data_IF_434360114820
#
_entry.id   IF_434360114820
#
_cell.length_a   1.000
_cell.length_b   1.000
_cell.length_c   1.000
_cell.angle_alpha   90.00
_cell.angle_beta   90.00
_cell.angle_gamma   90.00
#
_symmetry.space_group_name_H-M   'P 1'
#
loop_
_entity.id
_entity.type
_entity.pdbx_description
1 polymer ?
#
# COMPACT_ATOMS: atom_id res chain seq x y z
N UNK A 1 -0.87 -8.29 -32.86
CA UNK A 1 -1.99 -8.35 -31.85
C UNK A 1 -1.99 -7.48 -30.27
N UNK A 2 -2.80 -6.57 -29.73
CA UNK A 2 -2.14 -6.69 -28.42
C UNK A 2 -2.30 -7.66 -27.48
N UNK A 3 -1.73 -7.78 -26.48
CA UNK A 3 -1.76 -8.74 -25.11
C UNK A 3 -2.87 -7.93 -24.22
N UNK A 4 -3.91 -9.63 -24.10
CA UNK A 4 -4.75 -8.75 -23.13
C UNK A 4 -4.33 -9.36 -21.62
N UNK A 5 -4.53 -8.26 -20.76
CA UNK A 5 -4.20 -8.26 -19.08
C UNK A 5 -4.98 -8.17 -18.20
N UNK A 6 -5.66 -9.07 -17.65
CA UNK A 6 -6.87 -8.60 -16.68
C UNK A 6 -6.00 -9.29 -15.54
N UNK A 7 -6.77 -7.50 -14.64
CA UNK A 7 -6.65 -8.08 -13.41
C UNK A 7 -7.90 -8.56 -12.46
N UNK A 8 -7.58 -9.37 -11.43
CA UNK A 8 -8.74 -9.29 -10.39
C UNK A 8 -7.90 -8.78 -8.72
N UNK A 9 -8.58 -8.32 -8.48
CA UNK A 9 -8.14 -7.45 -7.13
C UNK A 9 -9.67 -7.38 -6.60
N UNK A 10 -10.63 -8.45 -6.20
CA UNK A 10 -12.10 -7.61 -5.29
C UNK A 10 -11.67 -7.27 -3.74
N UNK A 11 -11.55 -5.93 -3.96
CA UNK A 11 -11.52 -5.19 -2.70
C UNK A 11 -12.84 -5.11 -1.63
N UNK A 12 -12.51 -5.25 -0.64
CA UNK A 12 -13.85 -4.94 0.69
C UNK A 12 -13.67 -3.60 1.23
N UNK A 13 -12.73 -3.27 1.54
CA UNK A 13 -11.79 -1.72 2.23
C UNK A 13 -10.87 -1.15 1.26
N UNK A 14 -11.09 0.28 2.06
CA UNK A 14 -10.07 1.19 1.44
C UNK A 14 -8.84 0.87 2.03
N UNK A 15 -7.43 0.60 0.80
CA UNK A 15 -6.44 0.13 1.66
C UNK A 15 -5.77 0.82 0.58
N UNK A 16 -4.73 0.57 0.47
CA UNK A 16 -3.48 0.70 -0.12
C UNK A 16 -3.25 -0.48 -1.43
N UNK A 17 -3.68 -1.69 -1.08
CA UNK A 17 -3.71 -2.85 -2.25
C UNK A 17 -5.05 -1.51 -3.38
N UNK A 18 -5.74 -1.09 -2.74
CA UNK A 18 -6.83 -0.47 -3.88
C UNK A 18 -6.28 0.47 -5.13
N UNK A 19 -5.32 1.39 -4.33
CA UNK A 19 -4.45 2.41 -4.84
C UNK A 19 -3.24 1.62 -5.77
N UNK A 20 -2.64 0.71 -5.23
CA UNK A 20 -1.63 -0.29 -5.67
C UNK A 20 -2.50 -0.89 -7.48
N UNK A 21 -3.32 -2.10 -7.26
CA UNK A 21 -4.20 -2.44 -8.31
C UNK A 21 -4.45 -1.46 -9.72
N UNK A 22 -5.21 -0.02 -8.65
CA UNK A 22 -5.81 0.69 -10.17
C UNK A 22 -4.16 1.56 -10.62
N UNK A 23 -3.22 2.06 -10.10
CA UNK A 23 -2.10 2.77 -10.68
C UNK A 23 -1.47 1.47 -11.18
N UNK A 24 -1.29 -0.09 -11.02
CA UNK A 24 -0.45 -0.76 -11.73
C UNK A 24 -1.21 -0.78 -12.86
N UNK A 25 -3.00 -1.26 -13.02
CA UNK A 25 -3.84 -1.42 -14.55
C UNK A 25 -3.40 -0.08 -15.22
N UNK A 26 -3.27 1.31 -14.70
CA UNK A 26 -3.05 2.06 -15.14
C UNK A 26 -1.86 3.03 -15.86
N UNK A 27 -0.88 2.32 -15.08
CA UNK A 27 0.17 2.70 -15.80
C UNK A 27 0.29 1.44 -17.00
N UNK A 28 0.09 0.42 -17.12
CA UNK A 28 0.30 -0.54 -18.07
C UNK A 28 -0.19 -0.21 -19.50
N UNK A 29 -1.39 0.29 -18.95
CA UNK A 29 -2.89 0.96 -20.31
C UNK A 29 -1.49 2.31 -21.13
N UNK A 30 -0.78 2.81 -19.82
CA UNK A 30 -0.70 4.44 -20.29
C UNK A 30 0.78 4.21 -20.86
N UNK A 31 1.67 3.67 -20.56
CA UNK A 31 2.99 3.67 -21.26
C UNK A 31 3.21 2.30 -22.15
N UNK A 32 2.04 1.85 -22.45
CA UNK A 32 3.16 0.61 -23.64
C UNK A 32 0.87 0.91 -24.66
N UNK A 33 1.64 0.75 -25.41
CA UNK A 33 0.27 -0.23 -26.82
C UNK A 33 0.15 -1.34 -26.80
N UNK A 34 1.26 -2.22 -26.82
CA UNK A 34 1.37 -3.79 -26.88
C UNK A 34 -0.16 -4.70 -25.98
N UNK A 35 -0.88 -3.69 -24.74
CA UNK A 35 -1.55 -4.20 -23.97
C UNK A 35 -2.60 -3.60 -24.13
N UNK A 36 -3.82 -4.41 -23.77
CA UNK A 36 -5.11 -4.28 -23.74
C UNK A 36 -5.57 -4.62 -21.84
N UNK A 37 -5.49 -3.62 -21.89
CA UNK A 37 -5.78 -4.25 -19.91
C UNK A 37 -7.20 -3.81 -19.71
N UNK A 38 -7.68 -4.70 -18.91
CA UNK A 38 -8.72 -4.57 -17.78
C UNK A 38 -8.82 -5.29 -16.47
N UNK A 39 -10.16 -4.83 -15.95
CA UNK A 39 -10.19 -4.89 -14.54
C UNK A 39 -11.19 -5.57 -14.11
N UNK A 40 -11.71 -6.54 -13.56
CA UNK A 40 -12.63 -7.74 -13.16
C UNK A 40 -13.49 -6.73 -12.04
N UNK A 41 -14.52 -5.84 -12.40
CA UNK A 41 -15.59 -5.71 -11.17
C UNK A 41 -16.40 -6.55 -10.55
N UNK A 42 -16.23 -7.53 -9.62
CA UNK A 42 -17.02 -8.57 -9.40
C UNK A 42 -17.88 -8.51 -8.61
N UNK A 43 -18.08 -7.33 -7.88
CA UNK A 43 -19.03 -7.05 -6.91
C UNK A 43 -19.54 -5.53 -6.92
N UNK A 44 -18.97 -4.97 -7.57
CA UNK A 44 -19.49 -3.54 -7.55
C UNK A 44 -18.32 -2.71 -6.77
N UNK A 45 -17.05 -3.17 -6.59
CA UNK A 45 -16.08 -2.60 -5.39
C UNK A 45 -15.41 -1.57 -6.19
N UNK A 46 -15.66 -1.39 -7.81
CA UNK A 46 -14.87 -0.47 -8.75
C UNK A 46 -15.42 0.30 -9.13
N UNK A 47 -17.28 0.55 -8.55
CA UNK A 47 -17.89 1.39 -9.27
C UNK A 47 -17.64 2.96 -8.83
N UNK A 48 -16.88 3.30 -8.18
CA UNK A 48 -16.59 4.70 -7.50
C UNK A 48 -15.45 5.09 -8.94
N UNK A 49 -14.69 4.21 -9.06
CA UNK A 49 -13.57 4.22 -10.28
C UNK A 49 -13.69 4.30 -11.68
N UNK A 50 -15.18 4.13 -11.97
CA UNK A 50 -15.75 3.56 -13.35
C UNK A 50 -15.12 4.64 -14.09
N UNK A 51 -14.88 5.82 -14.11
CA UNK A 51 -15.22 6.76 -15.02
C UNK A 51 -13.10 7.00 -14.91
N UNK A 52 -12.55 6.92 -13.48
CA UNK A 52 -11.20 7.17 -13.75
C UNK A 52 -10.28 6.22 -14.72
N UNK A 53 -11.20 4.72 -14.90
CA UNK A 53 -10.64 3.92 -15.57
C UNK A 53 -10.83 4.00 -17.06
N UNK A 54 -12.18 4.64 -17.91
CA UNK A 54 -12.37 4.72 -18.61
C UNK A 54 -11.27 6.38 -19.61
N UNK A 55 -11.04 6.95 -18.65
CA UNK A 55 -10.09 8.45 -18.78
C UNK A 55 -8.69 7.56 -18.93
N UNK A 56 -8.32 6.82 -18.32
CA UNK A 56 -7.33 5.84 -18.58
C UNK A 56 -6.86 4.66 -19.48
N UNK A 57 -7.80 4.26 -19.95
CA UNK A 57 -8.35 3.75 -21.14
C UNK A 57 -7.66 1.99 -20.17
N UNK A 58 -8.48 1.88 -19.09
CA UNK A 58 -8.54 0.14 -18.73
C UNK A 58 -10.15 -0.15 -18.86
N UNK A 59 -10.44 -1.06 -19.39
CA UNK A 59 -11.26 -1.60 -19.49
C UNK A 59 -11.87 -2.18 -18.33
N UNK A 60 -13.39 -2.38 -17.79
CA UNK A 60 -14.10 -2.97 -17.15
C UNK A 60 -14.83 -4.14 -17.32
N UNK A 61 -14.46 -5.30 -17.08
CA UNK A 61 -15.14 -6.05 -16.47
C UNK A 61 -16.52 -6.70 -16.04
N UNK A 62 -17.59 -6.37 -16.21
CA UNK A 62 -18.81 -6.25 -14.55
C UNK A 62 -19.40 -7.98 -15.06
N UNK A 63 -19.55 -8.30 -13.71
CA UNK A 63 -19.95 -9.61 -13.52
C UNK A 63 -21.43 -9.71 -13.08
N UNK A 64 -22.02 -8.06 -13.46
CA UNK A 64 -23.27 -7.53 -13.33
C UNK A 64 -24.17 -7.78 -11.51
N UNK A 65 -22.94 -8.64 -10.89
CA UNK A 65 -23.08 -8.19 -8.93
C UNK A 65 -22.90 -6.73 -8.64
N UNK A 66 -24.02 -6.39 -7.99
CA UNK A 66 -23.95 -4.87 -7.22
C UNK A 66 -24.15 -5.30 -6.01
N UNK A 67 -24.06 -6.51 -5.26
CA UNK A 67 -24.53 -6.45 -3.56
C UNK A 67 -22.85 -5.92 -2.92
N UNK A 68 -21.73 -5.74 -3.76
CA UNK A 68 -20.62 -4.52 -2.59
C UNK A 68 -21.22 -4.16 -1.14
N UNK A 69 -22.01 -3.05 -1.55
CA UNK A 69 -23.09 -2.11 -0.64
C UNK A 69 -23.39 -2.99 0.91
N UNK A 70 -23.33 -4.45 0.63
CA UNK A 70 -24.43 -5.00 1.32
C UNK A 70 -23.22 -5.92 2.38
N UNK A 71 -21.84 -6.40 1.55
CA UNK A 71 -21.40 -7.08 2.19
C UNK A 71 -20.44 -6.99 3.73
N UNK A 72 -20.33 -7.39 4.64
CA UNK A 72 -19.77 -7.21 5.68
C UNK A 72 -18.67 -6.95 5.59
N UNK A 73 -17.77 -5.71 5.90
CA UNK A 73 -16.61 -4.99 5.48
C UNK A 73 -15.53 -5.10 6.17
N UNK A 74 -16.22 -4.74 8.37
CA UNK A 74 -15.35 -4.53 8.84
C UNK A 74 -15.13 -5.97 9.89
N UNK A 75 -14.10 -6.44 10.60
CA UNK A 75 -13.93 -7.36 11.77
C UNK A 75 -13.04 -8.63 10.51
N UNK A 76 -12.66 -9.91 11.73
CA UNK A 76 -11.68 -10.90 11.22
C UNK A 76 -12.80 -11.99 10.45
N UNK A 77 -14.24 -12.10 11.13
CA UNK A 77 -14.86 -13.27 11.07
C UNK A 77 -15.59 -12.83 9.57
N UNK A 78 -16.02 -11.47 9.74
CA UNK A 78 -17.38 -10.75 8.79
C UNK A 78 -16.53 -10.83 7.16
N UNK A 79 -15.06 -10.15 7.59
CA UNK A 79 -14.85 -9.79 6.28
C UNK A 79 -14.41 -11.46 5.18
N UNK A 80 -14.28 -12.56 6.09
CA UNK A 80 -14.10 -13.73 5.28
C UNK A 80 -14.96 -14.40 4.84
N UNK A 81 -16.44 -14.24 5.35
CA UNK A 81 -17.95 -14.38 4.84
C UNK A 81 -18.24 -13.96 3.83
N UNK A 82 -17.99 -12.53 3.56
CA UNK A 82 -17.61 -11.75 2.21
C UNK A 82 -16.37 -12.38 1.18
N UNK A 83 -15.93 -13.17 1.93
CA UNK A 83 -14.85 -13.83 0.67
C UNK A 83 -15.53 -15.20 0.22
N UNK A 84 -15.87 -15.60 1.05
CA UNK A 84 -16.81 -16.89 0.46
C UNK A 84 -17.96 -16.62 -0.55
N UNK A 85 -18.81 -15.70 -0.67
CA UNK A 85 -19.61 -15.40 -1.15
C UNK A 85 -18.92 -14.75 -2.36
N UNK A 86 -17.89 -14.08 -2.51
CA UNK A 86 -17.28 -13.61 -3.62
C UNK A 86 -17.17 -14.65 -4.39
N UNK A 87 -16.24 -15.64 -3.90
CA UNK A 87 -15.17 -17.04 -4.31
C UNK A 87 -16.72 -17.60 -5.07
N UNK A 88 -17.55 -17.83 -3.90
CA UNK A 88 -18.95 -18.93 -4.79
C UNK A 88 -19.37 -18.27 -5.88
N UNK A 89 -19.94 -16.95 -5.71
CA UNK A 89 -20.66 -16.88 -7.03
C UNK A 89 -19.70 -15.95 -7.81
N UNK A 90 -18.66 -15.56 -7.94
CA UNK A 90 -17.95 -15.33 -9.15
C UNK A 90 -17.35 -16.72 -9.61
N UNK A 91 -17.35 -18.10 -9.44
CA UNK A 91 -16.82 -19.06 -9.48
C UNK A 91 -17.09 -19.09 -11.16
N UNK A 92 -18.67 -19.37 -11.70
CA UNK A 92 -18.44 -19.65 -13.27
C UNK A 92 -18.33 -18.72 -13.66
N UNK A 93 -18.51 -17.46 -13.30
CA UNK A 93 -18.06 -16.35 -14.25
C UNK A 93 -16.81 -16.26 -14.26
N UNK A 94 -16.00 -16.22 -13.73
CA UNK A 94 -14.30 -16.49 -14.20
C UNK A 94 -14.17 -17.63 -15.04
N UNK A 95 -14.48 -18.73 -14.88
CA UNK A 95 -14.24 -19.49 -15.89
C UNK A 95 -14.94 -18.96 -17.33
N UNK A 96 -16.16 -18.77 -17.59
CA UNK A 96 -16.70 -18.40 -18.52
C UNK A 96 -15.35 -17.16 -19.16
N UNK A 97 -15.10 -16.18 -18.46
CA UNK A 97 -14.53 -15.19 -18.96
C UNK A 97 -12.93 -15.80 -19.56
N UNK A 98 -12.53 -16.38 -18.49
CA UNK A 98 -11.30 -16.88 -18.95
C UNK A 98 -11.42 -17.78 -20.42
N UNK A 99 -12.34 -18.77 -20.39
CA UNK A 99 -12.49 -19.29 -21.85
C UNK A 99 -12.93 -18.55 -22.94
N UNK A 100 -13.50 -17.54 -22.95
CA UNK A 100 -14.34 -16.99 -24.02
C UNK A 100 -13.15 -15.56 -24.45
N UNK A 101 -12.19 -15.11 -23.58
CA UNK A 101 -11.57 -14.13 -23.47
C UNK A 101 -10.45 -14.60 -24.11
N UNK A 102 -9.97 -15.40 -23.33
CA UNK A 102 -8.31 -16.24 -23.57
C UNK A 102 -7.66 -15.20 -23.41
N UNK A 103 -7.17 -14.34 -22.16
CA UNK A 103 -6.47 -13.51 -21.80
C UNK A 103 -5.11 -14.00 -22.01
N UNK A 104 -3.82 -13.47 -22.03
CA UNK A 104 -2.50 -13.69 -22.07
C UNK A 104 -2.05 -13.87 -20.74
N UNK A 105 -2.33 -12.47 -20.10
CA UNK A 105 -2.18 -12.69 -18.52
C UNK A 105 -3.18 -12.13 -17.92
N UNK A 106 -3.42 -13.33 -16.78
CA UNK A 106 -4.40 -13.10 -15.69
C UNK A 106 -3.10 -12.53 -14.19
N UNK A 107 -3.48 -11.02 -13.99
CA UNK A 107 -2.62 -10.85 -12.12
C UNK A 107 -3.44 -11.23 -11.44
N UNK A 108 -3.87 -12.10 -10.41
CA UNK A 108 -4.52 -12.59 -9.18
C UNK A 108 -3.54 -11.53 -8.13
N UNK A 109 -4.43 -10.41 -7.07
CA UNK A 109 -4.16 -9.88 -6.11
C UNK A 109 -4.63 -10.16 -4.65
N UNK A 110 -6.06 -10.13 -4.64
CA UNK A 110 -6.63 -10.00 -3.45
C UNK A 110 -7.61 -11.69 -3.76
N UNK A 111 -8.14 -12.59 -2.77
CA UNK A 111 -9.18 -13.75 -3.38
C UNK A 111 -8.36 -14.32 -4.14
N UNK A 112 -7.42 -14.26 -4.00
CA UNK A 112 -6.38 -15.40 -5.08
C UNK A 112 -6.69 -16.58 -4.58
N UNK A 113 -7.18 -17.13 -3.97
CA UNK A 113 -7.99 -18.79 -4.06
C UNK A 113 -8.40 -19.26 -5.30
N UNK A 114 -9.63 -18.36 -5.94
CA UNK A 114 -10.62 -18.38 -6.88
C UNK A 114 -10.15 -18.31 -7.91
N UNK A 115 -9.38 -17.35 -8.20
CA UNK A 115 -8.91 -17.76 -10.08
C UNK A 115 -7.45 -18.36 -9.89
N UNK A 116 -6.74 -19.38 -8.84
CA UNK A 116 -5.49 -20.32 -8.72
C UNK A 116 -6.71 -21.44 -8.45
N UNK A 117 -7.84 -21.49 -7.60
CA UNK A 117 -7.95 -22.95 -8.60
C UNK A 117 -8.89 -23.29 -9.82
N UNK A 118 -9.39 -21.90 -10.41
CA UNK A 118 -9.87 -21.81 -11.87
C UNK A 118 -8.98 -22.45 -12.67
N UNK A 119 -7.51 -22.22 -12.85
CA UNK A 119 -6.38 -22.04 -13.12
C UNK A 119 -5.93 -23.40 -13.07
N UNK A 120 -5.91 -24.19 -11.98
CA UNK A 120 -5.76 -25.36 -11.57
C UNK A 120 -6.81 -26.86 -12.21
N UNK A 121 -7.85 -26.22 -11.98
CA UNK A 121 -9.25 -27.01 -12.70
C UNK A 121 -9.05 -27.19 -14.10
N UNK A 122 -8.76 -26.08 -14.85
CA UNK A 122 -9.44 -25.81 -16.27
C UNK A 122 -8.09 -25.29 -16.83
N UNK A 123 -7.78 -26.40 -18.47
CA UNK A 123 -6.63 -26.03 -19.13
C UNK A 123 -6.66 -24.54 -19.57
N UNK A 124 -5.88 -23.89 -19.77
CA UNK A 124 -5.98 -22.51 -20.36
C UNK A 124 -4.21 -22.31 -20.48
N UNK A 125 -3.97 -21.54 -21.61
CA UNK A 125 -3.02 -20.98 -21.86
C UNK A 125 -2.44 -19.59 -21.50
N UNK A 126 -3.63 -19.15 -20.77
CA UNK A 126 -3.27 -18.08 -19.78
C UNK A 126 -2.53 -17.46 -18.73
N UNK A 127 -1.11 -17.00 -18.69
CA UNK A 127 -0.17 -16.61 -17.57
C UNK A 127 -0.92 -16.03 -16.72
N UNK A 128 -0.85 -17.00 -15.60
CA UNK A 128 -1.48 -16.62 -14.11
C UNK A 128 -0.02 -15.67 -13.26
N UNK A 129 -0.12 -14.50 -12.80
CA UNK A 129 0.64 -14.06 -12.24
C UNK A 129 0.49 -13.95 -10.69
N UNK A 130 0.13 -14.41 -9.74
CA UNK A 130 0.69 -14.26 -8.60
C UNK A 130 0.39 -13.13 -7.46
N UNK A 131 0.37 -11.72 -7.39
CA UNK A 131 0.62 -10.86 -6.40
C UNK A 131 0.46 -11.01 -4.85
N UNK A 132 1.26 -11.40 -3.94
CA UNK A 132 1.65 -11.38 -2.77
C UNK A 132 2.17 -10.10 -2.26
N UNK A 133 1.01 -9.49 -1.66
CA UNK A 133 1.28 -7.41 -1.02
C UNK A 133 1.57 -8.04 0.84
N UNK A 134 1.51 -9.12 1.32
CA UNK A 134 1.41 -9.39 2.51
C UNK A 134 2.21 -11.07 3.31
N UNK A 135 2.76 -11.38 3.70
CA UNK A 135 2.63 -12.51 4.34
C UNK A 135 1.88 -13.17 4.57
N UNK A 136 0.94 -13.91 4.07
CA UNK A 136 -0.20 -14.68 4.24
C UNK A 136 0.13 -15.96 5.51
N UNK A 137 -1.58 -15.68 6.38
CA UNK A 137 -1.27 -17.09 7.17
C UNK A 137 -1.11 -18.12 6.61
N UNK A 138 -0.30 -19.22 6.74
CA UNK A 138 -0.10 -20.40 5.96
C UNK A 138 -0.57 -21.44 7.05
N UNK A 139 -1.44 -22.04 6.92
CA UNK A 139 -2.13 -23.54 7.43
C UNK A 139 -2.07 -24.00 6.58
N UNK A 140 -2.29 -25.56 6.61
CA UNK A 140 -1.73 -26.57 5.73
C UNK A 140 -2.81 -26.54 4.87
N UNK A 141 -3.90 -26.50 5.18
CA UNK A 141 -4.63 -26.11 4.20
C UNK A 141 -4.40 -25.13 2.34
N UNK A 142 -4.09 -24.39 2.77
CA UNK A 142 -3.30 -22.87 2.19
C UNK A 142 -2.36 -23.38 1.77
N UNK A 143 -0.95 -23.87 2.16
CA UNK A 143 0.50 -24.47 1.89
C UNK A 143 0.27 -25.60 1.22
N UNK A 144 -0.84 -26.72 0.99
CA UNK A 144 -0.89 -27.67 0.66
C UNK A 144 -1.34 -27.58 -1.08
N UNK A 145 -2.18 -26.71 -1.43
CA UNK A 145 -3.03 -26.17 -2.25
C UNK A 145 -2.08 -25.24 -3.09
N UNK A 146 -1.11 -23.79 -2.23
CA UNK A 146 -0.61 -23.28 -2.61
C UNK A 146 0.68 -24.59 -3.55
N UNK A 147 1.19 -25.20 -3.04
CA UNK A 147 2.14 -26.20 -3.08
C UNK A 147 1.90 -27.04 -4.60
N UNK A 148 0.42 -27.41 -4.97
CA UNK A 148 -0.36 -27.77 -5.85
C UNK A 148 0.09 -26.74 -7.29
N UNK A 149 -0.29 -25.25 -6.91
CA UNK A 149 -0.77 -24.80 -8.23
C UNK A 149 0.47 -23.90 -8.06
N UNK A 150 1.91 -23.99 -7.05
CA UNK A 150 2.75 -23.28 -7.54
C UNK A 150 3.27 -23.43 -9.19
N UNK A 151 3.80 -25.20 -9.59
CA UNK A 151 4.01 -25.42 -10.76
C UNK A 151 3.19 -24.76 -11.79
N UNK A 152 2.18 -24.46 -11.89
CA UNK A 152 1.21 -23.87 -12.88
C UNK A 152 1.51 -21.86 -13.02
N UNK A 153 2.02 -21.69 -11.72
CA UNK A 153 2.36 -20.38 -11.82
C UNK A 153 3.41 -20.02 -12.75
N UNK A 154 3.06 -18.38 -13.86
CA UNK A 154 4.35 -17.91 -14.44
C UNK A 154 4.99 -17.08 -13.67
N UNK A 155 4.41 -16.51 -12.57
CA UNK A 155 5.37 -15.54 -11.62
C UNK A 155 4.72 -15.18 -10.79
N UNK A 156 4.90 -15.17 -9.29
CA UNK A 156 4.75 -14.54 -8.05
C UNK A 156 5.74 -13.12 -8.07
N UNK A 157 4.99 -12.52 -7.53
CA UNK A 157 5.31 -10.80 -7.47
C UNK A 157 4.94 -10.26 -5.90
N UNK A 158 6.17 -9.41 -5.31
CA UNK A 158 6.02 -8.95 -4.47
C UNK A 158 6.55 -7.37 -4.27
N UNK A 159 5.80 -6.83 -3.32
CA UNK A 159 6.29 -5.22 -3.37
C UNK A 159 7.78 -4.93 -2.67
N UNK A 160 8.01 -5.53 -1.44
CA UNK A 160 9.40 -5.64 -1.30
C UNK A 160 9.92 -6.99 -0.93
N UNK A 161 11.64 -6.50 -1.17
CA UNK A 161 12.50 -7.57 -1.05
C UNK A 161 12.53 -8.72 0.10
N UNK A 162 12.20 -7.84 1.01
CA UNK A 162 12.24 -8.11 2.59
C UNK A 162 10.98 -9.50 2.10
N UNK A 163 9.75 -9.30 1.73
CA UNK A 163 8.79 -10.30 1.47
C UNK A 163 9.33 -11.33 0.45
N UNK A 164 9.81 -10.60 -1.04
CA UNK A 164 10.37 -11.17 -1.79
C UNK A 164 11.52 -12.71 -1.07
N UNK A 165 11.96 -12.60 0.02
CA UNK A 165 13.07 -13.31 0.73
C UNK A 165 12.30 -14.49 1.26
N UNK A 166 11.29 -13.62 2.32
CA UNK A 166 10.57 -14.68 3.23
C UNK A 166 10.03 -15.57 2.27
N UNK A 167 9.28 -15.12 1.05
CA UNK A 167 8.61 -16.08 -0.05
C UNK A 167 9.54 -17.16 -0.44
N UNK A 168 10.71 -16.87 -0.90
CA UNK A 168 11.97 -17.96 -1.20
C UNK A 168 12.05 -18.71 -0.36
N UNK A 169 12.12 -18.46 0.74
CA UNK A 169 12.52 -19.07 2.56
C UNK A 169 11.31 -20.58 2.47
N UNK A 170 10.12 -20.07 2.63
CA UNK A 170 9.18 -20.92 2.84
C UNK A 170 9.34 -21.86 1.58
N UNK A 171 9.82 -21.74 0.30
CA UNK A 171 9.93 -22.91 -0.54
C UNK A 171 8.35 -23.70 -1.17
N UNK A 172 7.70 -22.81 -1.15
CA UNK A 172 6.21 -23.34 -1.78
C UNK A 172 5.93 -23.08 -3.09
N UNK A 173 7.00 -21.95 -3.59
CA UNK A 173 7.30 -21.51 -5.29
C UNK A 173 8.49 -21.72 -5.34
N UNK A 174 8.75 -21.91 -6.91
CA UNK A 174 9.99 -22.21 -7.85
C UNK A 174 10.63 -20.71 -7.54
N UNK A 175 11.92 -20.71 -6.58
CA UNK A 175 12.62 -19.36 -6.79
C UNK A 175 12.83 -18.53 -7.84
N UNK A 176 13.08 -18.70 -9.07
CA UNK A 176 12.78 -18.37 -10.54
C UNK A 176 11.47 -17.61 -10.82
N UNK A 177 10.37 -17.94 -10.18
CA UNK A 177 9.25 -17.88 -10.49
C UNK A 177 8.84 -16.39 -9.58
N UNK A 178 9.58 -15.89 -8.37
CA UNK A 178 9.54 -15.05 -7.69
C UNK A 178 10.26 -14.00 -7.97
N UNK A 179 9.89 -12.41 -8.14
CA UNK A 179 10.09 -11.46 -8.20
C UNK A 179 9.90 -10.67 -7.67
N UNK A 180 10.71 -9.61 -6.93
CA UNK A 180 10.22 -7.88 -6.79
C UNK A 180 9.43 -7.45 -8.17
N UNK A 181 8.47 -6.56 -7.67
CA UNK A 181 7.56 -5.61 -8.38
C UNK A 181 7.36 -4.78 -7.23
N UNK A 182 7.81 -3.54 -7.11
CA UNK A 182 7.29 -2.57 -6.02
C UNK A 182 5.99 -2.02 -6.63
N UNK A 183 5.25 -1.55 -5.68
CA UNK A 183 4.20 -0.54 -5.67
C UNK A 183 4.14 0.72 -6.43
N UNK A 184 2.90 0.58 -7.95
CA UNK A 184 3.24 2.17 -8.31
C UNK A 184 2.27 3.06 -7.39
N UNK A 185 3.13 3.74 -6.48
CA UNK A 185 2.59 4.71 -5.58
C UNK A 185 2.35 6.17 -6.39
N UNK A 186 3.33 6.42 -6.91
CA UNK A 186 3.46 7.86 -7.85
C UNK A 186 2.98 8.21 -8.79
N UNK A 187 2.31 8.84 -8.82
CA UNK A 187 1.78 9.58 -10.22
C UNK A 187 2.39 11.05 -10.13
N UNK A 188 3.36 11.44 -10.71
CA UNK A 188 4.20 12.91 -11.02
C UNK A 188 3.23 13.85 -10.81
N UNK A 189 2.70 13.59 -12.30
CA UNK A 189 1.91 14.65 -12.49
C UNK A 189 0.43 15.13 -11.67
N UNK A 190 0.19 13.90 -11.05
CA UNK A 190 -0.88 14.51 -10.02
C UNK A 190 -0.39 14.97 -8.68
N UNK A 191 1.05 14.80 -8.16
CA UNK A 191 1.81 14.75 -7.53
C UNK A 191 2.29 16.03 -7.31
N UNK A 192 2.86 17.11 -8.45
CA UNK A 192 2.95 18.40 -8.73
C UNK A 192 1.87 19.15 -8.46
N UNK A 193 0.65 18.70 -9.26
CA UNK A 193 -1.14 19.44 -8.96
C UNK A 193 -1.41 19.48 -7.37
N UNK A 194 -1.28 18.24 -6.80
CA UNK A 194 -1.30 18.06 -5.67
C UNK A 194 -1.00 18.88 -4.58
N UNK A 195 0.37 18.57 -5.11
CA UNK A 195 1.25 19.49 -3.59
C UNK A 195 0.81 20.65 -4.07
N UNK A 196 0.51 21.66 -5.39
CA UNK A 196 0.92 22.72 -5.16
C UNK A 196 -0.52 23.65 -4.61
N UNK A 197 -1.58 23.03 -4.07
CA UNK A 197 -2.79 23.52 -4.06
C UNK A 197 -2.16 23.66 -2.24
N UNK A 198 -3.39 24.69 -2.14
CA UNK A 198 -3.22 25.99 -0.89
C UNK A 198 -3.99 25.65 0.65
N UNK A 199 -3.53 25.86 1.62
CA UNK A 199 -4.10 25.31 2.55
C UNK A 199 -4.12 26.36 3.54
N UNK A 200 -5.47 26.82 3.97
CA UNK A 200 -6.12 28.56 4.27
C UNK A 200 -5.28 28.35 5.64
N UNK A 201 -5.44 27.27 6.32
CA UNK A 201 -5.18 27.20 8.21
C UNK A 201 -3.69 26.71 8.47
N UNK A 202 -2.71 26.60 7.79
CA UNK A 202 -1.45 26.49 8.67
C UNK A 202 -0.96 28.12 9.26
N UNK A 203 -1.22 28.92 9.08
CA UNK A 203 -0.92 30.46 9.61
C UNK A 203 -0.88 30.25 11.27
N UNK A 204 -2.06 29.50 11.38
CA UNK A 204 -1.50 29.68 13.16
C UNK A 204 -0.57 28.91 14.16
N UNK A 205 0.37 28.01 13.31
CA UNK A 205 1.74 27.45 13.37
C UNK A 205 2.50 27.86 13.29
N UNK A 206 2.97 29.22 12.51
CA UNK A 206 3.57 30.07 12.64
C UNK A 206 4.68 30.09 13.79
N UNK A 207 5.92 29.70 13.52
CA UNK A 207 7.19 29.56 14.17
C UNK A 207 7.26 28.19 14.75
N UNK A 208 6.19 27.49 14.56
CA UNK A 208 6.57 25.92 15.29
C UNK A 208 6.85 24.89 13.98
N UNK A 209 8.03 24.07 14.08
CA UNK A 209 8.12 23.03 13.49
C UNK A 209 6.69 21.68 13.12
N UNK A 210 6.59 21.81 12.73
CA UNK A 210 5.54 20.91 11.91
C UNK A 210 6.06 19.65 11.72
N UNK A 211 5.71 18.64 12.45
CA UNK A 211 6.03 16.93 12.18
C UNK A 211 4.58 16.27 12.13
N UNK A 212 4.68 15.07 10.47
CA UNK A 212 3.19 14.55 10.23
C UNK A 212 3.36 13.05 10.60
N UNK A 213 2.19 12.61 10.87
CA UNK A 213 1.80 11.16 11.14
C UNK A 213 0.88 11.22 9.98
N UNK A 214 0.23 9.62 9.22
CA UNK A 214 -0.99 9.65 7.84
C UNK A 214 -1.17 8.42 8.17
N UNK A 215 -2.57 8.08 8.54
CA UNK A 215 -2.88 6.75 7.84
C UNK A 215 -4.11 6.29 8.97
N UNK A 216 -4.76 5.30 9.07
CA UNK A 216 -5.99 4.55 9.11
C UNK A 216 -5.86 4.86 10.80
N UNK A 217 -6.98 5.48 11.79
CA UNK A 217 -6.57 5.42 12.77
C UNK A 217 -6.94 4.11 13.77
N UNK A 218 -6.41 3.10 13.17
CA UNK A 218 -6.17 1.12 13.89
C UNK A 218 -5.10 1.20 14.94
N UNK A 219 -5.24 0.15 15.04
CA UNK A 219 -3.96 -0.28 16.18
C UNK A 219 -3.14 -0.63 15.30
N UNK A 220 -2.80 -1.11 13.87
CA UNK A 220 -1.53 -1.20 13.41
C UNK A 220 -0.94 -0.06 13.40
N UNK A 221 -1.87 1.03 13.32
CA UNK A 221 -0.88 2.47 12.96
C UNK A 221 -0.57 2.63 13.93
N UNK A 222 -0.52 2.26 15.61
CA UNK A 222 -0.05 2.53 16.53
C UNK A 222 0.32 4.09 16.96
N UNK A 223 -0.95 4.53 16.63
CA UNK A 223 -1.01 6.11 17.22
C UNK A 223 -1.02 6.57 18.50
N UNK A 224 -1.46 5.88 19.10
CA UNK A 224 -1.78 5.74 20.52
C UNK A 224 0.16 5.88 21.56
N UNK A 225 1.00 4.95 20.72
CA UNK A 225 2.18 4.83 21.26
C UNK A 225 3.06 6.38 20.82
N UNK A 226 2.67 6.61 19.89
CA UNK A 226 2.93 8.24 18.89
C UNK A 226 3.09 9.10 19.96
N UNK A 227 1.47 9.27 20.69
CA UNK A 227 1.21 10.41 20.98
C UNK A 227 1.94 10.05 22.55
N UNK A 228 1.96 8.76 23.45
CA UNK A 228 2.63 8.72 24.37
C UNK A 228 4.26 9.44 24.45
N UNK A 229 4.72 8.64 23.62
CA UNK A 229 6.49 8.97 22.72
C UNK A 229 6.62 10.20 22.59
N UNK A 230 5.83 10.94 21.92
CA UNK A 230 5.74 12.49 21.55
C UNK A 230 5.61 13.33 22.83
N UNK A 231 5.01 12.76 23.75
CA UNK A 231 4.55 13.86 25.00
C UNK A 231 5.87 13.50 25.63
N UNK A 232 6.47 12.80 25.77
CA UNK A 232 8.33 12.84 26.50
C UNK A 232 8.66 13.57 25.72
N UNK A 233 8.66 13.75 24.64
CA UNK A 233 9.74 14.21 23.93
C UNK A 233 9.21 15.84 23.83
N UNK A 234 8.38 16.59 23.90
CA UNK A 234 7.81 17.97 24.32
C UNK A 234 8.41 18.30 25.42
N UNK A 235 8.68 17.93 26.64
CA UNK A 235 8.76 18.01 27.57
C UNK A 235 10.25 19.25 27.42
N UNK A 236 10.97 18.80 26.07
CA UNK A 236 12.16 19.74 26.44
C UNK A 236 12.21 20.53 24.63
N UNK A 237 11.08 20.15 24.12
CA UNK A 237 10.81 20.59 22.77
C UNK A 237 9.77 20.99 22.28
N UNK A 238 9.64 22.07 22.76
CA UNK A 238 7.92 22.95 22.82
C UNK A 238 7.83 23.47 21.49
N UNK A 239 8.91 23.70 21.23
CA UNK A 239 8.21 24.12 19.20
C UNK A 239 8.21 23.10 18.32
N UNK A 240 7.59 22.10 18.49
CA UNK A 240 7.24 20.97 17.29
C UNK A 240 6.03 20.92 17.69
N UNK A 241 4.97 20.88 16.76
CA UNK A 241 3.63 20.07 17.20
C UNK A 241 3.53 18.91 15.64
N UNK A 242 2.45 18.09 16.53
CA UNK A 242 2.43 16.76 15.77
C UNK A 242 1.21 17.13 14.78
N UNK A 243 0.88 16.44 14.01
CA UNK A 243 -0.25 16.78 13.08
C UNK A 243 -0.59 15.25 12.65
N UNK A 244 -1.70 14.49 12.62
CA UNK A 244 -2.14 13.01 12.74
C UNK A 244 -2.92 13.46 11.54
N UNK A 245 -2.70 12.85 10.52
CA UNK A 245 -3.85 12.92 8.75
C UNK A 245 -4.34 11.91 8.80
N UNK A 246 -5.67 11.32 9.26
CA UNK A 246 -6.65 10.25 8.81
C UNK A 246 -7.68 10.05 10.46
N UNK A 247 -8.57 9.13 10.02
CA UNK A 247 -9.57 8.80 10.31
C UNK A 247 -9.87 7.23 10.68
N UNK A 248 -10.29 6.96 11.65
CA UNK A 248 -10.50 5.47 12.19
C UNK A 248 -11.29 4.99 13.56
N UNK A 249 -11.32 3.58 13.99
CA UNK A 249 -12.10 3.29 15.15
C UNK A 249 -11.49 3.80 16.45
N UNK A 250 -10.25 4.02 16.46
CA UNK A 250 -9.54 4.60 17.56
C UNK A 250 -9.69 5.64 17.88
N UNK A 251 -9.90 6.66 16.49
CA UNK A 251 -9.83 8.23 17.16
C UNK A 251 -11.11 8.82 18.29
N UNK A 252 -11.90 8.39 18.57
CA UNK A 252 -12.19 8.79 19.99
C UNK A 252 -11.27 8.66 21.41
N UNK A 253 -10.90 7.34 21.28
CA UNK A 253 -9.32 7.06 22.28
C UNK A 253 -8.27 7.85 21.64
N UNK A 254 -8.19 7.86 21.18
CA UNK A 254 -6.95 8.67 20.74
C UNK A 254 -7.11 10.78 21.01
N UNK A 255 -8.06 11.19 20.94
CA UNK A 255 -8.92 12.32 21.34
C UNK A 255 -8.98 12.47 23.35
N UNK A 256 -9.45 11.66 23.39
CA UNK A 256 -9.70 10.62 24.87
C UNK A 256 -7.76 11.12 25.90
N UNK A 257 -7.11 10.51 24.46
CA UNK A 257 -5.42 10.40 25.63
C UNK A 257 -4.86 11.41 25.49
N UNK A 258 -5.31 12.60 24.29
CA UNK A 258 -4.61 14.03 23.92
C UNK A 258 -5.12 15.02 25.38
N UNK A 259 -6.62 14.79 25.36
CA UNK A 259 -6.76 15.57 26.12
C UNK A 259 -6.85 15.07 28.16
N UNK A 260 -6.35 14.02 28.04
CA UNK A 260 -6.06 13.38 29.15
C UNK A 260 -4.45 13.76 29.41
N UNK A 261 -3.42 13.96 28.78
CA UNK A 261 -2.32 14.71 29.11
C UNK A 261 -2.13 15.69 28.58
N UNK A 262 -3.45 16.93 28.48
CA UNK A 262 -3.28 18.37 28.24
C UNK A 262 -2.21 18.60 26.88
N UNK A 263 -2.45 17.58 25.76
CA UNK A 263 -1.40 18.45 24.59
C UNK A 263 -2.54 19.14 23.29
N UNK A 264 -3.54 19.17 23.74
CA UNK A 264 -4.70 19.93 22.69
C UNK A 264 -4.39 21.08 21.77
N UNK A 265 -2.88 21.33 22.68
CA UNK A 265 -1.89 22.94 21.74
C UNK A 265 -1.18 22.18 20.90
N UNK A 266 -0.61 20.49 20.67
CA UNK A 266 0.82 20.28 20.15
C UNK A 266 0.23 19.06 19.48
N UNK A 267 -0.63 18.41 19.58
CA UNK A 267 -1.36 17.23 18.71
C UNK A 267 -2.48 17.55 18.60
N UNK A 268 -2.59 17.61 16.60
CA UNK A 268 -4.06 17.60 16.19
C UNK A 268 -4.38 16.60 15.05
N UNK A 269 -5.40 16.20 15.61
CA UNK A 269 -6.13 15.01 14.50
C UNK A 269 -6.86 15.57 13.66
N UNK A 270 -6.88 15.29 12.29
CA UNK A 270 -7.22 16.58 11.46
C UNK A 270 -8.68 15.79 10.71
N UNK A 271 -8.54 14.73 10.92
CA UNK A 271 -9.38 13.57 9.96
C UNK A 271 -8.72 13.31 8.59
N UNK A 272 -10.01 12.89 8.16
CA UNK A 272 -9.33 11.58 6.83
C UNK A 272 -9.14 13.44 5.60
N UNK A 273 -7.87 12.82 5.06
CA UNK A 273 -7.79 14.08 4.02
C UNK A 273 -7.33 13.37 2.59
N UNK A 274 -7.73 13.89 1.88
CA UNK A 274 -7.80 13.64 0.84
C UNK A 274 -6.33 13.38 -0.13
N UNK A 275 -5.99 14.81 0.03
CA UNK A 275 -4.85 15.25 -0.58
C UNK A 275 -3.72 15.95 0.85
N UNK A 276 -2.34 14.61 1.13
CA UNK A 276 -1.68 14.64 2.17
C UNK A 276 -0.58 15.20 1.63
N UNK A 277 0.14 15.68 -0.02
CA UNK A 277 1.17 16.34 -0.40
C UNK A 277 1.02 17.73 -0.07
N UNK A 278 -0.37 18.67 0.32
CA UNK A 278 -0.48 19.95 0.43
C UNK A 278 -0.17 20.51 1.80
N UNK A 279 -0.37 19.18 2.47
CA UNK A 279 -0.16 19.36 4.50
C UNK A 279 1.53 18.99 4.36
N UNK A 280 1.70 18.17 3.80
CA UNK A 280 3.19 17.50 4.03
C UNK A 280 4.51 18.71 3.45
N UNK A 281 4.06 19.51 2.31
CA UNK A 281 4.95 20.69 1.94
C UNK A 281 5.33 21.37 3.27
N UNK A 282 4.29 21.25 4.07
CA UNK A 282 4.92 22.31 5.14
C UNK A 282 5.70 22.17 6.32
N UNK A 283 6.05 20.57 6.16
CA UNK A 283 6.36 19.97 7.41
C UNK A 283 8.53 19.57 7.36
N UNK A 284 8.59 19.96 8.42
CA UNK A 284 9.98 19.29 8.64
C UNK A 284 10.08 17.65 8.79
N UNK A 285 9.66 16.72 9.16
CA UNK A 285 9.56 15.59 9.10
C UNK A 285 8.00 14.68 9.26
N UNK A 286 8.22 13.35 8.81
CA UNK A 286 7.50 12.48 8.97
C UNK A 286 7.08 11.17 9.97
N UNK A 287 6.78 10.68 10.95
CA UNK A 287 6.58 9.72 11.77
C UNK A 287 5.66 8.64 11.13
N UNK A 288 6.41 7.38 10.96
CA UNK A 288 5.65 5.88 10.52
C UNK A 288 5.83 5.03 12.03
N UNK A 289 4.91 5.05 13.01
CA UNK A 289 4.84 4.39 13.97
C UNK A 289 3.95 3.15 14.03
N UNK A 290 3.77 2.66 12.86
CA UNK A 290 3.14 1.44 13.28
C UNK A 290 4.01 0.14 13.40
N UNK A 291 3.10 -0.97 13.80
CA UNK A 291 3.61 -2.53 14.09
C UNK A 291 3.49 -3.32 13.29
N UNK A 292 3.49 -2.70 12.01
CA UNK A 292 3.36 -3.79 10.68
C UNK A 292 3.15 -2.94 9.21
N UNK A 293 3.80 -2.97 8.08
CA UNK A 293 3.74 -2.71 6.74
C UNK A 293 4.03 -3.15 5.74
N UNK A 294 3.65 -3.52 4.60
CA UNK A 294 4.38 -4.17 3.27
C UNK A 294 4.88 -3.04 2.91
N UNK A 295 4.84 -1.68 2.42
CA UNK A 295 5.76 -1.00 2.07
C UNK A 295 5.58 0.60 2.94
N UNK A 296 4.26 0.84 2.97
CA UNK A 296 4.28 2.27 3.34
C UNK A 296 3.69 3.25 3.08
N UNK A 297 2.56 3.22 2.16
CA UNK A 297 2.67 4.01 1.00
C UNK A 297 2.92 5.72 1.52
N UNK A 298 2.39 5.69 2.82
CA UNK A 298 2.09 7.57 3.17
C UNK A 298 4.10 7.73 3.78
N UNK A 299 4.79 7.25 3.58
CA UNK A 299 6.02 7.17 4.24
C UNK A 299 6.51 7.23 2.59
N UNK A 300 6.40 6.72 1.60
CA UNK A 300 6.85 7.15 0.39
C UNK A 300 6.19 8.67 0.16
N UNK A 301 4.87 8.69 0.44
CA UNK A 301 4.50 10.18 -0.28
C UNK A 301 5.48 10.99 0.88
N UNK A 302 5.38 10.81 1.64
CA UNK A 302 6.34 11.68 2.32
C UNK A 302 7.11 12.63 2.44
N UNK A 303 8.11 11.29 1.99
CA UNK A 303 9.67 11.60 1.21
C UNK A 303 10.07 12.32 0.07
N UNK A 304 8.62 11.56 -0.54
CA UNK A 304 8.50 12.29 -2.37
C UNK A 304 8.49 14.15 -1.95
N UNK A 305 7.88 14.45 -0.53
CA UNK A 305 7.44 15.98 -0.10
C UNK A 305 8.91 16.57 0.45
N UNK A 306 9.98 15.73 0.75
CA UNK A 306 11.19 16.41 1.45
C UNK A 306 10.92 15.97 2.67
N UNK A 307 10.34 15.56 3.02
CA UNK A 307 9.98 15.21 5.05
C UNK A 307 11.32 14.23 5.08
N UNK A 308 11.62 14.25 5.87
CA UNK A 308 12.86 13.99 7.00
C UNK A 308 11.88 12.66 7.59
N UNK A 309 12.11 11.21 7.30
CA UNK A 309 11.66 10.19 8.02
C UNK A 309 12.11 9.75 8.99
N UNK A 310 11.03 9.80 10.22
CA UNK A 310 11.53 9.12 11.19
C UNK A 310 10.65 7.76 11.46
N UNK A 311 11.04 6.33 11.80
CA UNK A 311 10.11 5.28 11.34
C UNK A 311 10.15 4.25 12.27
N UNK A 312 9.04 3.11 12.75
CA UNK A 312 9.49 2.29 13.49
C UNK A 312 10.14 0.84 12.41
N UNK A 313 10.88 0.01 12.73
CA UNK A 313 11.81 -0.52 12.05
C UNK A 313 10.80 -2.35 12.18
N UNK A 314 9.27 -1.88 12.19
CA UNK A 314 8.39 -2.81 11.39
C UNK A 314 8.76 -3.85 10.67
N UNK A 315 8.07 -5.03 10.34
CA UNK A 315 8.00 -6.07 9.30
C UNK A 315 7.69 -4.82 7.81
N UNK A 316 8.84 -5.91 6.63
CA UNK A 316 9.01 -5.21 5.58
C UNK A 316 8.84 -4.13 5.40
N UNK A 317 8.82 -3.38 4.25
CA UNK A 317 9.08 -1.87 3.65
C UNK A 317 9.85 -1.22 4.16
N UNK A 318 9.57 -0.23 5.61
CA UNK A 318 10.33 0.64 6.20
C UNK A 318 11.66 0.72 5.81
N UNK A 319 12.61 -0.93 6.92
CA UNK A 319 13.95 -0.76 7.26
C UNK A 319 14.27 -0.83 5.60
N UNK A 320 13.57 -1.50 4.79
CA UNK A 320 14.32 -1.24 3.51
C UNK A 320 14.13 0.22 2.60
N UNK A 321 12.87 0.65 2.65
CA UNK A 321 13.16 1.86 2.39
C UNK A 321 13.97 2.83 2.64
N UNK A 322 14.39 2.72 4.16
CA UNK A 322 15.51 3.96 4.73
C UNK A 322 16.58 3.19 4.66
N UNK A 323 17.23 2.54 3.92
CA UNK A 323 18.52 1.59 3.40
C UNK A 323 18.65 1.67 5.25
N UNK A 324 18.15 0.49 6.10
CA UNK A 324 18.86 0.02 7.31
C UNK A 324 19.42 1.44 7.92
N UNK A 325 18.57 2.87 7.90
CA UNK A 325 18.10 3.60 8.68
C UNK A 325 19.31 4.44 8.42
N UNK A 326 20.40 4.21 7.17
CA UNK A 326 20.74 5.08 6.27
C UNK A 326 20.47 6.66 5.93
N UNK A 327 19.41 6.84 5.17
CA UNK A 327 18.73 7.42 4.92
C UNK A 327 17.49 8.27 6.14
N UNK A 328 17.27 8.07 7.00
CA UNK A 328 16.48 8.17 8.07
C UNK A 328 16.70 7.56 9.41
N UNK A 329 15.63 8.00 10.31
CA UNK A 329 16.30 7.31 11.29
C UNK A 329 15.15 6.13 11.85
N UNK A 330 15.83 4.52 12.23
CA UNK A 330 14.65 3.47 12.82
C UNK A 330 15.01 3.79 14.37
N UNK A 331 13.48 3.17 14.31
CA UNK A 331 13.23 3.11 16.47
C UNK A 331 12.86 1.87 16.05
N UNK A 332 12.70 1.21 17.17
CA UNK A 332 12.26 -0.17 17.50
C UNK A 332 10.94 0.06 18.26
N UNK A 333 10.32 -1.00 17.09
CA UNK A 333 8.77 -0.72 17.18
C UNK A 333 8.19 -0.99 18.76
N UNK A 334 6.85 0.05 18.78
CA UNK A 334 6.12 -0.09 19.98
C UNK A 334 7.31 -0.26 21.43
N UNK A 335 8.30 -0.09 21.37
CA UNK A 335 9.25 -0.02 23.14
C UNK A 335 9.50 1.37 23.44
N UNK A 336 9.15 1.39 25.16
CA UNK A 336 9.33 2.58 25.31
C UNK A 336 10.23 3.37 25.31
N UNK A 337 10.67 4.90 25.14
CA UNK A 337 11.40 5.30 25.12
C UNK A 337 12.47 5.57 23.65
N UNK A 338 11.58 4.70 23.11
CA UNK A 338 12.61 4.18 21.77
C UNK A 338 12.50 5.71 20.24
N UNK A 339 10.91 5.93 20.31
CA UNK A 339 10.39 7.16 19.07
C UNK A 339 10.92 8.24 20.20
N UNK A 340 10.80 8.46 21.55
CA UNK A 340 11.32 9.99 22.06
C UNK A 340 12.94 10.39 21.75
N UNK A 341 13.48 9.32 22.11
CA UNK A 341 15.09 9.34 21.82
C UNK A 341 15.53 9.58 20.40
N UNK A 342 14.72 8.56 19.20
CA UNK A 342 15.02 9.10 17.97
C UNK A 342 14.12 10.88 17.59
N UNK A 343 13.02 11.05 18.20
CA UNK A 343 12.99 12.45 18.14
C UNK A 343 13.48 13.60 18.54
N UNK A 344 14.38 13.21 19.76
CA UNK A 344 15.27 13.93 20.36
C UNK A 344 16.88 13.79 19.54
N UNK A 345 17.27 12.95 19.31
CA UNK A 345 18.09 12.66 17.98
C UNK A 345 17.87 13.59 16.80
N UNK A 346 16.81 13.49 16.03
CA UNK A 346 16.35 14.07 14.53
C UNK A 346 16.30 15.90 15.28
N UNK A 347 15.82 15.94 16.55
CA UNK A 347 15.91 17.53 17.62
C UNK A 347 17.56 18.43 16.76
N UNK A 348 18.61 17.13 17.36
CA UNK A 348 19.50 18.02 17.12
C UNK A 348 20.48 17.32 15.89
N UNK A 349 20.05 16.89 14.37
CA UNK A 349 20.70 16.20 13.68
C UNK A 349 21.20 17.39 12.66
N UNK A 350 22.45 17.04 12.69
CA UNK A 350 23.07 17.65 11.61
C UNK A 350 22.94 17.49 10.42
N UNK A 351 22.69 18.16 8.93
CA UNK A 351 23.00 17.74 7.58
C UNK A 351 21.74 17.30 7.27
N UNK A 352 20.49 17.53 8.11
CA UNK A 352 19.18 17.13 7.44
C UNK A 352 18.89 17.18 5.95
N UNK A 353 19.68 17.97 5.25
CA UNK A 353 19.02 18.20 3.98
C UNK A 353 19.69 17.16 3.16
N UNK A 354 20.63 16.59 3.32
CA UNK A 354 21.59 15.60 2.60
C UNK A 354 20.45 14.07 2.66
N UNK A 355 20.04 13.85 3.83
CA UNK A 355 19.41 12.89 4.27
C UNK A 355 17.69 12.60 3.84
N UNK A 356 17.17 13.94 4.13
CA UNK A 356 16.04 14.43 2.90
C UNK A 356 16.40 13.93 1.62
N UNK A 357 17.03 14.47 0.67
CA UNK A 357 17.61 14.01 -0.67
C UNK A 357 17.74 12.89 -0.73
N UNK A 358 18.69 12.02 0.21
CA UNK A 358 18.95 11.02 -0.33
C UNK A 358 17.67 9.67 -0.14
N UNK A 359 16.97 10.19 0.86
CA UNK A 359 15.67 9.13 0.42
C UNK A 359 14.50 9.32 -0.37
N UNK A 360 14.69 10.70 -0.75
CA UNK A 360 13.64 10.95 -1.97
C UNK A 360 14.11 10.19 -3.18
N UNK A 361 15.61 9.96 -3.33
CA UNK A 361 15.68 9.07 -4.75
C UNK A 361 15.28 7.88 -4.72
N UNK A 362 15.01 7.39 -3.29
CA UNK A 362 14.26 5.79 -3.09
C UNK A 362 12.92 6.11 -4.02
N UNK A 363 12.09 7.31 -3.61
CA UNK A 363 11.23 7.18 -4.08
C UNK A 363 11.00 6.56 -5.56
N UNK A 364 11.98 6.85 -6.09
CA UNK A 364 11.72 6.73 -8.00
C UNK A 364 11.12 5.48 -8.52
N UNK A 365 12.09 4.18 -7.09
CA UNK A 365 11.11 2.91 -7.70
C UNK A 365 9.61 2.41 -7.84
N UNK A 366 9.26 3.70 -6.37
CA UNK A 366 7.44 3.48 -6.65
C UNK A 366 6.78 4.28 -7.23
N UNK A 367 7.47 5.10 -8.61
CA UNK A 367 6.73 5.63 -9.48
C UNK A 367 6.07 5.05 -10.42
N UNK A 368 4.91 5.31 -11.05
CA UNK A 368 3.93 4.56 -11.82
C UNK A 368 4.65 4.07 -13.21
N UNK A 369 5.48 4.80 -13.56
CA UNK A 369 6.52 4.52 -14.69
C UNK A 369 7.17 3.43 -14.53
N UNK A 370 8.05 3.28 -13.36
CA UNK A 370 9.14 2.93 -12.80
C UNK A 370 8.29 1.06 -12.51
N UNK A 371 7.52 1.19 -12.01
CA UNK A 371 6.20 0.01 -12.12
C UNK A 371 6.06 -0.65 -13.56
N UNK A 372 5.59 0.11 -14.26
CA UNK A 372 5.50 -0.61 -16.15
C UNK A 372 6.45 -0.85 -16.24
N UNK A 373 8.05 -0.28 -16.35
CA UNK A 373 9.22 -1.04 -16.84
C UNK A 373 8.95 -2.39 -16.09
N UNK A 374 9.44 -2.32 -15.08
CA UNK A 374 9.41 -3.76 -14.42
C UNK A 374 8.35 -4.80 -14.72
N UNK A 375 7.18 -3.97 -14.22
CA UNK A 375 5.96 -5.35 -15.16
C UNK A 375 6.16 -5.37 -16.08
N UNK A 376 6.44 -4.80 -17.59
CA UNK A 376 6.72 -4.80 -18.68
C UNK A 376 7.74 -6.21 -18.94
N UNK A 377 8.66 -5.81 -18.22
CA UNK A 377 10.09 -7.15 -18.08
C UNK A 377 9.43 -8.39 -17.98
N UNK A 378 8.42 -8.22 -16.62
CA UNK A 378 8.09 -9.75 -16.31
C UNK A 378 7.21 -10.33 -17.69
N UNK A 379 6.42 -9.48 -17.91
CA UNK A 379 5.25 -9.50 -19.17
C UNK A 379 6.18 -10.67 -20.28
N UNK A 380 7.12 -9.55 -20.58
CA UNK A 380 8.16 -9.98 -21.63
C UNK A 380 8.75 -10.70 -21.42
N UNK A 381 9.12 -11.86 -20.47
CA UNK A 381 9.80 -13.13 -19.93
C UNK A 381 9.47 -14.50 -20.27
N UNK A 382 10.43 -15.10 -21.33
CA UNK A 382 10.18 -16.19 -21.88
C UNK A 382 10.66 -17.34 -20.61
N UNK A 383 9.73 -17.79 -19.96
CA UNK A 383 9.89 -18.74 -18.82
C UNK A 383 9.81 -19.89 -19.63
N UNK A 384 10.90 -20.60 -20.07
CA UNK A 384 11.07 -21.67 -20.42
C UNK A 384 10.80 -23.15 -19.33
#
# INVERSE_FOLDING_TARGET
MKKKVIYWSPCLNPVGTIKSTINSAVSLSKYSKDYEVAIINACGEWDKYLDYFKENHVKIINFKYSFFKYLPKHGYVQSRFSYVIIFLLCFFPLIKLIKSSKPDFFIAHLITSLPLMVMNLFKTDTKFILRISGMPRLNLIRKSFWKVVSTKLYMVTSPSIELMNKLISINLFDQNKITFLPDAIIDIKQFISKKNSEINNFKKFDQKKLIFAAGRLTKQKNFSYLIDEFSIFLKHNDQFILIILGDGEERNKLEKKIIKKKLQKNIYLTGYVENVFKYFKNGEAFILSSLWEEVGFVMVEAALTNLFIISSNCPNGPTEFLSDGKHGILFESNKKGELSNSLIKYANLKGVKKHKFEIKKNTKQYTKYRHFQKLNDILKKNIV
#
